data_IF_006099933855
#
_entry.id   IF_006099933855
#
_cell.length_a   1.000
_cell.length_b   1.000
_cell.length_c   1.000
_cell.angle_alpha   90.00
_cell.angle_beta   90.00
_cell.angle_gamma   90.00
#
_symmetry.space_group_name_H-M   'P 1'
#
loop_
_entity.id
_entity.type
_entity.pdbx_description
1 polymer ?
2 polymer ?
3 non-polymer ?
4 water ?
#
# COMPACT_ATOMS: atom_id res chain seq x y z
N UNK A 1 -7.02 4.97 6.45
CA UNK A 1 -5.57 4.72 6.21
C UNK A 1 -5.43 3.87 4.94
N UNK A 2 -4.33 3.12 4.83
CA UNK A 2 -3.97 2.46 3.58
C UNK A 2 -5.00 1.43 3.17
N UNK A 3 -5.67 0.79 4.13
CA UNK A 3 -6.66 -0.22 3.78
C UNK A 3 -7.90 0.39 3.09
N UNK A 4 -8.41 1.51 3.63
CA UNK A 4 -9.51 2.26 3.02
C UNK A 4 -9.13 2.69 1.60
N UNK A 5 -7.88 3.08 1.41
CA UNK A 5 -7.49 3.76 0.18
C UNK A 5 -7.07 2.76 -0.89
N UNK A 6 -6.63 1.55 -0.47
CA UNK A 6 -6.02 0.64 -1.44
C UNK A 6 -6.70 -0.74 -1.48
N UNK A 7 -7.43 -1.09 -0.42
CA UNK A 7 -8.12 -2.38 -0.43
C UNK A 7 -9.62 -2.15 -0.68
N UNK A 8 -10.24 -1.29 0.13
CA UNK A 8 -11.66 -1.12 -0.10
C UNK A 8 -11.92 -0.14 -1.25
N UNK A 9 -10.91 0.63 -1.68
CA UNK A 9 -11.00 1.31 -2.96
C UNK A 9 -9.72 1.06 -3.75
N UNK A 10 -9.68 1.54 -5.00
CA UNK A 10 -8.56 1.21 -5.88
C UNK A 10 -7.30 1.96 -5.42
N UNK A 11 -6.21 1.20 -5.25
CA UNK A 11 -4.90 1.73 -4.87
C UNK A 11 -4.29 2.63 -5.96
N UNK A 12 -3.22 3.36 -5.64
CA UNK A 12 -2.48 4.13 -6.62
C UNK A 12 -1.04 4.20 -6.13
N UNK A 13 -0.10 4.52 -7.02
CA UNK A 13 1.30 4.62 -6.61
C UNK A 13 1.43 5.73 -5.58
N UNK A 14 0.68 6.81 -5.80
CA UNK A 14 0.75 7.95 -4.91
C UNK A 14 0.41 7.53 -3.48
N UNK A 15 -0.71 6.84 -3.34
CA UNK A 15 -1.11 6.42 -2.00
C UNK A 15 -0.12 5.41 -1.42
N UNK A 16 0.37 4.41 -2.19
CA UNK A 16 1.37 3.52 -1.61
C UNK A 16 2.54 4.31 -1.07
N UNK A 17 3.02 5.28 -1.87
CA UNK A 17 4.23 5.96 -1.45
C UNK A 17 3.98 6.84 -0.23
N UNK A 18 2.74 7.22 0.03
CA UNK A 18 2.47 7.85 1.32
C UNK A 18 2.90 6.96 2.49
N UNK A 19 2.98 5.64 2.29
CA UNK A 19 3.34 4.77 3.41
C UNK A 19 4.78 4.29 3.35
N UNK A 20 5.61 4.80 2.44
CA UNK A 20 7.03 4.46 2.52
C UNK A 20 7.65 5.26 3.66
N UNK A 21 8.77 4.79 4.22
CA UNK A 21 9.46 5.56 5.25
C UNK A 21 10.35 6.62 4.59
N UNK B 1 0.95 -2.54 -11.53
CA UNK B 1 0.34 -3.57 -10.61
C UNK B 1 -0.35 -2.84 -9.43
N UNK B 2 -0.11 -1.53 -9.31
CA UNK B 2 -0.54 -0.80 -8.12
C UNK B 2 -1.99 -0.32 -8.27
N UNK B 3 -2.52 -0.34 -9.49
CA UNK B 3 -3.78 0.35 -9.74
C UNK B 3 -4.93 -0.62 -9.71
N UNK B 4 -5.12 -1.25 -8.56
CA UNK B 4 -6.17 -2.23 -8.41
C UNK B 4 -6.53 -2.22 -6.93
N UNK B 5 -7.54 -2.99 -6.53
CA UNK B 5 -7.78 -3.22 -5.12
C UNK B 5 -6.71 -4.20 -4.63
N UNK B 6 -6.00 -3.84 -3.55
CA UNK B 6 -4.95 -4.68 -3.00
C UNK B 6 -5.25 -4.87 -1.52
N UNK B 7 -5.43 -6.12 -1.07
CA UNK B 7 -5.81 -6.34 0.31
C UNK B 7 -4.85 -7.36 0.93
N UNK B 8 -4.65 -7.26 2.24
CA UNK B 8 -3.89 -8.27 2.98
C UNK B 8 -2.45 -8.35 2.45
N UNK B 9 -1.96 -9.57 2.13
CA UNK B 9 -0.54 -9.73 1.83
C UNK B 9 -0.28 -9.12 0.45
N UNK B 10 -1.31 -9.12 -0.39
CA UNK B 10 -1.25 -8.44 -1.69
C UNK B 10 -0.84 -6.95 -1.55
N UNK B 11 -1.43 -6.24 -0.59
CA UNK B 11 -1.12 -4.83 -0.35
C UNK B 11 0.28 -4.70 0.24
N UNK B 12 0.58 -5.58 1.21
CA UNK B 12 1.91 -5.59 1.81
C UNK B 12 2.97 -5.78 0.72
N UNK B 13 2.72 -6.72 -0.21
CA UNK B 13 3.79 -6.95 -1.17
C UNK B 13 3.96 -5.77 -2.14
N UNK B 14 2.86 -5.09 -2.50
CA UNK B 14 2.97 -3.88 -3.31
C UNK B 14 3.80 -2.82 -2.60
N UNK B 15 3.52 -2.59 -1.31
CA UNK B 15 4.29 -1.65 -0.51
C UNK B 15 5.77 -2.02 -0.54
N UNK B 16 6.06 -3.31 -0.33
CA UNK B 16 7.44 -3.79 -0.29
C UNK B 16 8.12 -3.50 -1.64
N UNK B 17 7.45 -3.80 -2.75
CA UNK B 17 8.10 -3.61 -4.06
C UNK B 17 8.29 -2.12 -4.39
N UNK B 18 7.27 -1.30 -4.17
CA UNK B 18 7.35 0.12 -4.49
C UNK B 18 8.32 0.85 -3.56
N UNK B 19 8.26 0.59 -2.24
CA UNK B 19 9.04 1.41 -1.33
C UNK B 19 10.51 1.01 -1.38
N UNK B 20 10.79 -0.26 -1.72
CA UNK B 20 12.18 -0.66 -1.88
C UNK B 20 12.99 -0.37 -0.62
N UNK B 21 14.17 0.27 -0.79
CA UNK B 21 15.01 0.43 0.40
C UNK B 21 14.53 1.55 1.33
N UNK B 22 13.54 2.34 0.92
CA UNK B 22 12.98 3.28 1.89
C UNK B 22 12.28 2.51 3.01
N UNK B 23 11.88 1.25 2.74
CA UNK B 23 10.98 0.56 3.67
C UNK B 23 9.62 1.26 3.84
N UNK B 24 8.77 0.75 4.75
CA UNK B 24 7.38 1.20 4.80
C UNK B 24 6.74 0.84 6.14
N UNK B 25 5.53 1.34 6.32
CA UNK B 25 4.68 0.97 7.44
C UNK B 25 3.32 0.50 6.93
N UNK B 26 2.82 -0.58 7.54
CA UNK B 26 1.53 -1.17 7.22
C UNK B 26 0.71 -1.15 8.50
N UNK B 27 -0.28 -0.25 8.53
CA UNK B 27 -1.13 -0.12 9.71
C UNK B 27 -2.57 -0.32 9.24
N UNK B 28 -3.09 -1.57 9.28
CA UNK B 28 -4.40 -1.88 8.71
C UNK B 28 -5.59 -1.40 9.55
N UNK B 29 -5.30 -0.72 10.67
CA UNK B 29 -6.32 -0.08 11.49
C UNK B 29 -5.80 1.26 12.00
N UNK B 30 -5.66 2.23 11.09
CA UNK B 30 -5.20 3.58 11.42
C UNK B 30 -4.92 4.37 10.14
X LIG C 1 5.97 -9.13 0.80
#
# INVERSE_FOLDING_TARGET
GIVEQCCTSVCSLYQLENYCN
FVNQHLCGSHLVEALYLVCGERGFFYTPKA
AR AR
#
